data_IF_934186017724
#
_entry.id   IF_934186017724
#
_cell.length_a   1.000
_cell.length_b   1.000
_cell.length_c   1.000
_cell.angle_alpha   90.00
_cell.angle_beta   90.00
_cell.angle_gamma   90.00
#
_symmetry.space_group_name_H-M   'P 1'
#
loop_
_entity.id
_entity.type
_entity.pdbx_description
1 polymer ?
#
# COMPACT_ATOMS: atom_id res chain seq x y z
N UNK A 1 53.11 49.86 -45.46
CA UNK A 1 52.84 49.16 -44.55
C UNK A 1 51.69 48.20 -44.71
N UNK A 2 52.03 47.07 -45.12
CA UNK A 2 51.18 45.82 -44.86
C UNK A 2 49.43 46.05 -45.27
N UNK A 3 49.04 44.45 -45.66
CA UNK A 3 47.93 44.36 -46.39
C UNK A 3 46.77 43.48 -45.07
N UNK A 4 45.60 43.46 -45.65
CA UNK A 4 44.93 42.49 -44.87
C UNK A 4 44.23 42.28 -43.82
N UNK A 5 43.13 41.84 -42.95
CA UNK A 5 42.08 40.77 -44.00
C UNK A 5 40.51 41.29 -43.22
N UNK A 6 39.67 41.18 -43.50
CA UNK A 6 38.77 40.56 -43.55
C UNK A 6 37.89 38.95 -44.25
N UNK A 7 37.93 38.30 -43.16
CA UNK A 7 37.41 36.97 -43.23
C UNK A 7 36.52 36.80 -42.18
N UNK A 8 35.49 36.38 -42.64
CA UNK A 8 34.17 35.30 -41.21
C UNK A 8 34.19 34.25 -42.20
N UNK A 9 34.32 33.11 -40.99
CA UNK A 9 33.72 31.70 -41.63
C UNK A 9 32.92 31.74 -40.20
N UNK A 10 31.76 30.92 -41.32
CA UNK A 10 30.21 30.73 -40.64
C UNK A 10 30.64 28.87 -40.55
N UNK A 11 30.21 28.65 -39.14
CA UNK A 11 30.60 27.13 -38.40
C UNK A 11 29.28 27.10 -37.37
N UNK A 12 28.10 26.74 -38.91
CA UNK A 12 26.66 25.94 -38.23
C UNK A 12 26.97 24.68 -37.53
N UNK A 13 27.19 24.33 -36.16
CA UNK A 13 27.27 23.10 -35.31
C UNK A 13 25.93 22.79 -35.62
N UNK A 14 25.42 21.57 -35.95
CA UNK A 14 24.45 20.72 -35.74
C UNK A 14 24.83 20.09 -34.43
N UNK A 15 24.28 19.92 -33.69
CA UNK A 15 24.34 18.91 -32.70
C UNK A 15 23.08 17.95 -32.32
N UNK A 16 22.99 16.94 -33.67
CA UNK A 16 21.75 16.05 -33.46
C UNK A 16 21.91 15.61 -31.76
N UNK A 17 20.74 15.80 -31.11
CA UNK A 17 20.47 15.14 -30.19
C UNK A 17 19.79 13.72 -30.44
N UNK A 18 20.10 12.75 -30.15
CA UNK A 18 19.28 11.26 -29.89
C UNK A 18 18.40 11.17 -29.26
N UNK A 19 17.07 10.95 -29.49
CA UNK A 19 16.57 10.54 -28.45
C UNK A 19 16.44 9.44 -28.11
N UNK A 20 16.48 9.05 -26.51
CA UNK A 20 16.55 7.67 -26.35
C UNK A 20 14.96 7.53 -26.21
N UNK A 21 14.72 6.00 -26.52
CA UNK A 21 13.25 5.81 -26.98
C UNK A 21 13.14 5.24 -25.34
N UNK A 22 11.66 5.65 -25.15
CA UNK A 22 11.66 4.87 -24.11
C UNK A 22 10.56 3.58 -24.66
N UNK A 23 10.71 2.91 -23.68
CA UNK A 23 9.27 2.05 -24.45
C UNK A 23 7.77 1.99 -23.54
N UNK A 24 7.51 1.58 -24.91
CA UNK A 24 5.59 1.77 -24.98
C UNK A 24 4.99 0.40 -24.45
N UNK A 25 4.39 0.65 -23.33
CA UNK A 25 3.88 -0.99 -22.61
C UNK A 25 2.78 -1.31 -23.63
N UNK A 26 3.11 -2.84 -24.21
CA UNK A 26 2.12 -3.67 -24.93
C UNK A 26 0.88 -4.03 -24.48
N UNK A 27 -0.28 -3.78 -25.09
CA UNK A 27 -1.49 -4.32 -24.95
C UNK A 27 -1.36 -6.04 -24.81
N UNK A 28 -1.81 -6.66 -23.70
CA UNK A 28 -1.93 -8.19 -23.90
C UNK A 28 -3.14 -8.45 -24.18
N UNK A 29 -3.25 -9.33 -25.20
CA UNK A 29 -4.25 -10.04 -25.95
C UNK A 29 -5.44 -10.67 -24.90
N UNK A 30 -6.42 -10.92 -24.38
CA UNK A 30 -7.37 -11.53 -23.60
C UNK A 30 -7.74 -12.66 -24.05
N UNK A 31 -8.08 -13.92 -23.34
CA UNK A 31 -8.40 -15.16 -23.57
C UNK A 31 -8.60 -15.21 -21.88
N UNK A 32 -9.66 -16.00 -20.94
CA UNK A 32 -10.72 -16.51 -21.57
C UNK A 32 -10.22 -18.31 -20.46
N UNK A 33 -11.55 -18.18 -19.72
CA UNK A 33 -11.72 -19.65 -19.34
C UNK A 33 -11.42 -20.16 -17.83
N UNK A 34 -11.69 -20.71 -16.37
CA UNK A 34 -11.80 -21.72 -15.66
C UNK A 34 -11.30 -20.88 -14.53
N UNK A 35 -11.52 -20.89 -13.15
CA UNK A 35 -12.53 -22.20 -13.16
C UNK A 35 -11.88 -22.28 -11.49
N UNK A 36 -12.97 -22.34 -10.20
CA UNK A 36 -12.47 -23.18 -8.63
C UNK A 36 -11.63 -22.44 -8.08
N UNK A 37 -11.28 -22.92 -6.68
CA UNK A 37 -12.17 -23.19 -5.39
C UNK A 37 -11.12 -23.61 -4.48
N UNK A 38 -11.72 -22.83 -3.31
CA UNK A 38 -11.03 -23.21 -2.42
C UNK A 38 -10.03 -22.15 -1.96
N UNK A 39 -9.44 -21.83 -0.23
CA UNK A 39 -10.29 -22.38 1.11
C UNK A 39 -8.92 -22.30 1.61
N UNK A 40 -9.57 -22.05 3.35
CA UNK A 40 -8.67 -22.09 4.23
C UNK A 40 -8.06 -20.56 4.49
N UNK A 41 -7.87 -19.71 5.96
CA UNK A 41 -7.90 -20.11 7.01
C UNK A 41 -6.77 -19.41 8.45
N UNK A 42 -7.12 -19.43 9.35
CA UNK A 42 -6.17 -19.42 10.47
C UNK A 42 -6.46 -17.65 10.96
N UNK A 43 -6.51 -17.49 12.24
CA UNK A 43 -5.84 -18.11 13.08
C UNK A 43 -4.96 -17.38 14.24
N UNK A 44 -5.20 -16.94 15.42
CA UNK A 44 -4.37 -15.92 16.48
C UNK A 44 -5.03 -14.76 16.20
N UNK A 45 -5.18 -14.24 18.05
CA UNK A 45 -4.17 -14.31 19.28
C UNK A 45 -3.91 -12.65 19.38
N UNK A 46 -4.10 -12.13 20.97
CA UNK A 46 -3.65 -12.61 21.79
C UNK A 46 -3.08 -11.03 22.19
N UNK A 47 -3.72 -10.93 23.91
CA UNK A 47 -2.82 -9.84 24.37
C UNK A 47 -3.35 -8.50 24.58
N UNK A 48 -3.68 -7.67 25.78
CA UNK A 48 -3.49 -8.28 27.20
C UNK A 48 -2.30 -6.84 27.55
N UNK A 49 -2.88 -6.18 28.62
CA UNK A 49 -2.46 -4.76 29.03
C UNK A 49 -3.15 -3.61 29.27
N UNK A 50 -3.55 -3.04 30.62
CA UNK A 50 -2.75 -2.99 31.75
C UNK A 50 -2.53 -1.54 32.25
N UNK A 51 -2.94 -1.72 33.48
CA UNK A 51 -2.70 -0.11 34.33
C UNK A 51 -3.88 1.09 34.02
N UNK A 52 -4.07 2.21 35.19
CA UNK A 52 -3.67 2.06 36.37
C UNK A 52 -3.38 3.54 36.86
N UNK A 53 -4.22 3.92 38.39
CA UNK A 53 -3.49 4.85 38.88
C UNK A 53 -4.53 6.62 38.56
N UNK A 54 -5.63 6.89 38.95
CA UNK A 54 -5.07 7.31 40.81
C UNK A 54 -4.96 9.32 40.09
N UNK A 55 -5.02 10.14 41.39
CA UNK A 55 -5.89 10.31 41.94
C UNK A 55 -6.16 12.36 42.42
N UNK A 56 -6.82 12.45 43.35
CA UNK A 56 -6.62 13.82 43.85
C UNK A 56 -6.56 15.16 43.03
N UNK A 57 -7.31 16.19 43.47
CA UNK A 57 -7.83 16.93 44.41
C UNK A 57 -7.53 18.48 44.57
N UNK A 58 -8.40 18.92 45.50
CA UNK A 58 -8.05 20.24 45.83
C UNK A 58 -8.10 21.30 44.88
N UNK A 59 -8.44 22.68 44.76
CA UNK A 59 -8.88 23.24 46.35
C UNK A 59 -8.50 25.09 46.19
N UNK A 60 -9.46 25.89 46.60
CA UNK A 60 -8.91 26.93 46.95
C UNK A 60 -9.29 27.58 46.22
N UNK A 61 -9.29 29.22 45.44
CA UNK A 61 -9.95 30.28 47.13
C UNK A 61 -9.36 31.74 46.59
N UNK A 62 -10.05 32.61 46.58
CA UNK A 62 -9.82 33.72 47.02
C UNK A 62 -9.53 35.11 45.71
N UNK A 63 -10.63 36.13 46.04
CA UNK A 63 -11.00 37.37 45.31
C UNK A 63 -9.79 38.49 45.64
N UNK A 64 -9.85 39.92 45.22
CA UNK A 64 -9.81 40.83 46.13
C UNK A 64 -9.13 42.04 45.33
N UNK A 65 -9.26 42.54 44.57
CA UNK A 65 -8.76 44.28 45.03
C UNK A 65 -7.75 44.86 43.93
N UNK A 66 -7.88 46.14 43.15
CA UNK A 66 -7.25 47.00 43.30
C UNK A 66 -6.84 47.68 42.00
N UNK A 67 -7.10 48.65 41.27
CA UNK A 67 -6.56 50.01 41.36
C UNK A 67 -5.45 50.15 40.40
N UNK A 68 -5.66 51.01 39.42
CA UNK A 68 -4.60 51.75 39.08
C UNK A 68 -3.94 51.87 37.74
N UNK A 69 -4.56 53.17 36.74
CA UNK A 69 -3.75 54.19 35.85
C UNK A 69 -2.86 53.96 35.04
N UNK A 70 -3.35 54.32 33.83
CA UNK A 70 -1.95 55.07 32.98
C UNK A 70 -1.85 54.33 31.48
N UNK A 71 -2.48 55.24 30.75
CA UNK A 71 -1.23 55.80 29.71
C UNK A 71 -0.71 54.63 28.18
N UNK A 72 -1.24 55.45 27.02
CA UNK A 72 -0.80 55.59 26.12
C UNK A 72 -0.72 54.32 25.15
N UNK A 73 -1.25 54.05 23.99
CA UNK A 73 -1.04 55.16 22.32
C UNK A 73 -1.08 54.77 21.70
N UNK A 74 -1.17 54.89 20.02
CA UNK A 74 -0.79 54.79 18.97
C UNK A 74 -1.37 53.36 18.54
N UNK A 75 -2.20 53.16 17.36
CA UNK A 75 -2.03 53.90 16.04
C UNK A 75 -1.25 52.53 15.19
N UNK A 76 -1.79 51.74 13.62
CA UNK A 76 -3.40 52.64 13.47
C UNK A 76 -3.02 51.59 11.73
N UNK A 77 -4.30 51.79 11.11
CA UNK A 77 -4.26 51.48 9.84
C UNK A 77 -5.01 49.47 9.44
N UNK A 78 -5.84 49.40 8.74
CA UNK A 78 -6.55 49.95 7.71
C UNK A 78 -6.22 49.52 6.34
N UNK A 79 -6.90 48.51 5.72
CA UNK A 79 -6.98 48.14 4.09
C UNK A 79 -7.55 46.55 4.39
N UNK A 80 -8.69 46.46 3.43
CA UNK A 80 -9.15 46.70 2.47
C UNK A 80 -9.34 45.90 1.31
N UNK A 81 -10.89 45.17 1.05
CA UNK A 81 -10.96 44.50 -0.21
C UNK A 81 -10.49 42.98 -0.01
N UNK A 82 -11.43 42.03 -0.79
CA UNK A 82 -12.10 42.16 -1.56
C UNK A 82 -13.01 40.32 -1.89
N UNK A 83 -14.14 40.00 -2.46
CA UNK A 83 -14.75 38.74 -2.16
C UNK A 83 -14.24 38.26 -3.53
N UNK A 84 -14.53 36.66 -3.21
CA UNK A 84 -14.53 35.88 -4.08
C UNK A 84 -14.56 34.48 -3.43
N UNK A 85 -16.06 33.79 -3.89
CA UNK A 85 -16.05 32.49 -3.75
C UNK A 85 -15.52 31.44 -4.40
N UNK A 86 -14.86 30.20 -3.74
CA UNK A 86 -14.26 29.13 -4.29
C UNK A 86 -13.83 28.25 -2.98
N UNK A 87 -13.68 26.77 -3.14
CA UNK A 87 -13.92 26.06 -1.75
C UNK A 87 -12.27 25.94 -0.92
N UNK A 88 -12.85 25.37 0.58
CA UNK A 88 -12.17 25.58 1.53
C UNK A 88 -10.44 25.32 1.43
N UNK A 89 -9.50 26.10 1.50
CA UNK A 89 -8.26 25.69 2.56
C UNK A 89 -8.19 25.76 3.84
N UNK A 90 -8.09 24.62 3.95
CA UNK A 90 -7.13 23.96 5.47
C UNK A 90 -7.00 25.22 6.42
N UNK A 91 -7.47 24.98 7.32
CA UNK A 91 -6.85 25.47 8.97
C UNK A 91 -5.56 26.26 8.67
N UNK A 92 -6.21 27.54 9.04
CA UNK A 92 -4.62 27.94 9.67
C UNK A 92 -4.42 27.67 10.86
N UNK A 93 -3.55 27.39 10.98
CA UNK A 93 -2.93 26.42 12.40
C UNK A 93 -3.41 27.72 13.49
N UNK A 94 -4.09 26.74 14.81
CA UNK A 94 -4.48 27.43 15.82
C UNK A 94 -3.65 28.41 16.49
N UNK A 95 -2.71 28.91 16.39
CA UNK A 95 -1.26 29.25 16.82
C UNK A 95 -1.56 30.94 16.37
N UNK A 96 -2.63 31.43 16.24
CA UNK A 96 -2.09 32.99 15.84
C UNK A 96 -3.20 33.22 17.46
N UNK A 97 -1.75 33.61 18.69
CA UNK A 97 -2.25 34.00 20.05
C UNK A 97 -3.75 35.20 19.81
N UNK A 98 -4.79 34.57 19.84
CA UNK A 98 -6.25 35.68 19.59
C UNK A 98 -5.74 36.28 20.55
N UNK A 99 -5.21 37.64 20.71
CA UNK A 99 -4.55 38.61 22.24
C UNK A 99 -5.57 38.54 22.87
N UNK A 100 -5.80 38.35 23.77
CA UNK A 100 -6.97 38.77 25.14
C UNK A 100 -6.72 39.97 24.79
N UNK A 101 -7.46 40.65 24.94
CA UNK A 101 -8.28 42.03 25.02
C UNK A 101 -7.32 42.45 26.37
N UNK A 102 -6.52 42.99 26.35
CA UNK A 102 -5.68 43.71 27.31
C UNK A 102 -6.40 44.13 28.16
N UNK A 103 -6.90 43.77 29.46
CA UNK A 103 -7.86 44.26 30.03
C UNK A 103 -7.44 45.24 30.80
N UNK A 104 -8.31 46.25 30.25
CA UNK A 104 -7.89 48.01 30.61
C UNK A 104 -7.66 48.75 29.30
N UNK A 105 -7.64 48.23 28.06
CA UNK A 105 -7.63 49.08 26.72
C UNK A 105 -8.96 49.13 26.05
N UNK A 106 -8.75 50.05 25.61
CA UNK A 106 -10.42 50.18 24.00
C UNK A 106 -10.61 49.44 23.36
N UNK A 107 -11.16 48.36 23.10
CA UNK A 107 -11.24 47.52 22.17
C UNK A 107 -11.82 48.63 20.69
N UNK A 108 -12.05 47.75 19.47
CA UNK A 108 -11.61 48.58 18.16
C UNK A 108 -13.06 48.96 18.25
N UNK A 109 -14.39 48.49 18.74
CA UNK A 109 -15.64 48.96 18.74
C UNK A 109 -16.10 50.11 20.22
N UNK A 110 -15.37 50.51 21.28
CA UNK A 110 -15.51 51.38 22.08
C UNK A 110 -15.28 52.57 21.37
N UNK A 111 -16.58 53.23 22.09
CA UNK A 111 -16.39 55.16 21.20
C UNK A 111 -14.87 55.60 22.32
N UNK A 112 -14.75 56.50 21.14
CA UNK A 112 -13.44 57.55 21.93
C UNK A 112 -14.07 58.67 22.78
N UNK A 113 -13.08 58.69 24.05
CA UNK A 113 -13.65 59.78 24.69
C UNK A 113 -14.17 61.30 24.82
N UNK A 114 -15.12 61.54 25.20
CA UNK A 114 -15.92 62.46 24.68
C UNK A 114 -14.82 63.74 24.70
N UNK A 115 -14.09 63.80 25.79
CA UNK A 115 -12.68 64.93 25.76
C UNK A 115 -12.05 64.51 24.80
N UNK A 116 -11.36 63.60 24.10
CA UNK A 116 -10.79 63.03 23.11
C UNK A 116 -10.81 63.24 21.87
N UNK A 117 -12.54 63.09 21.63
CA UNK A 117 -13.04 63.50 19.90
C UNK A 117 -12.83 64.24 19.30
N UNK A 118 -12.49 65.46 19.79
CA UNK A 118 -12.19 66.86 18.87
C UNK A 118 -10.86 66.66 19.44
N UNK A 119 -9.97 66.27 20.24
CA UNK A 119 -7.94 66.27 20.21
C UNK A 119 -7.42 66.01 19.39
N UNK A 120 -7.03 66.85 18.20
CA UNK A 120 -6.04 66.57 17.40
C UNK A 120 -4.86 66.73 17.79
N UNK A 121 -3.86 65.57 17.72
CA UNK A 121 -2.16 65.87 17.93
C UNK A 121 -1.30 66.99 17.32
N UNK A 122 -1.20 68.09 17.91
CA UNK A 122 -0.36 68.55 17.14
C UNK A 122 1.70 68.30 17.24
N UNK A 123 2.27 68.06 16.28
CA UNK A 123 3.22 67.51 15.82
C UNK A 123 4.27 68.96 17.26
N UNK A 124 5.19 68.56 18.12
CA UNK A 124 6.00 69.34 18.34
C UNK A 124 6.73 70.01 17.22
N UNK A 125 7.11 71.21 17.53
CA UNK A 125 8.12 71.72 16.62
C UNK A 125 9.44 71.33 16.83
N UNK A 126 10.21 71.07 15.36
CA UNK A 126 11.46 70.54 15.40
C UNK A 126 12.14 71.28 14.63
N UNK A 127 13.36 71.07 15.17
CA UNK A 127 14.46 72.03 14.78
C UNK A 127 15.13 71.28 13.50
N UNK A 128 15.17 71.93 12.06
CA UNK A 128 15.33 70.95 10.93
C UNK A 128 17.57 70.80 11.10
N UNK A 129 17.94 71.59 12.23
CA UNK A 129 19.35 70.86 12.16
C UNK A 129 19.91 69.86 12.77
N UNK A 130 19.00 69.80 14.18
CA UNK A 130 18.40 68.43 14.80
C UNK A 130 18.72 67.37 13.82
N UNK A 131 17.10 67.23 13.38
CA UNK A 131 16.45 66.37 12.52
C UNK A 131 17.78 65.88 11.57
N UNK A 132 18.07 66.24 10.64
CA UNK A 132 19.40 66.23 9.57
C UNK A 132 20.44 65.40 10.54
N UNK A 133 20.49 66.22 11.49
CA UNK A 133 21.72 65.13 12.37
C UNK A 133 21.65 63.31 12.68
N UNK A 134 20.73 63.52 13.09
CA UNK A 134 19.96 62.05 13.78
C UNK A 134 19.43 60.98 12.69
N UNK A 135 19.11 61.82 11.40
CA UNK A 135 18.97 60.96 10.23
C UNK A 135 19.99 60.22 9.43
N UNK A 136 21.17 61.56 8.92
CA UNK A 136 22.36 61.25 8.26
C UNK A 136 23.35 60.67 9.23
N UNK A 137 23.27 61.30 10.51
CA UNK A 137 24.72 60.46 11.36
C UNK A 137 24.24 59.96 11.97
N UNK A 138 23.40 59.17 12.78
CA UNK A 138 22.95 58.63 14.01
C UNK A 138 22.73 56.62 13.15
N UNK A 139 21.17 57.45 12.36
CA UNK A 139 20.95 55.97 11.64
C UNK A 139 21.88 55.18 11.14
N UNK A 140 22.73 55.70 10.03
CA UNK A 140 23.73 54.86 9.24
C UNK A 140 24.62 54.44 10.04
N UNK A 141 25.28 54.86 10.83
CA UNK A 141 25.89 54.71 12.10
C UNK A 141 25.69 53.16 12.23
N UNK A 142 24.41 53.00 13.37
CA UNK A 142 23.82 52.03 13.85
C UNK A 142 23.60 50.62 12.60
N UNK A 143 23.47 51.22 11.08
CA UNK A 143 23.09 50.14 10.04
C UNK A 143 24.25 49.00 10.00
N UNK A 144 25.47 49.28 9.90
CA UNK A 144 26.22 48.37 9.10
C UNK A 144 26.56 47.20 9.96
N UNK A 145 26.48 46.83 11.59
CA UNK A 145 26.55 46.00 12.71
C UNK A 145 25.31 44.90 12.50
N UNK A 146 24.63 45.54 12.18
CA UNK A 146 23.03 45.05 11.75
C UNK A 146 23.33 43.92 10.10
N UNK A 147 24.33 44.22 9.71
CA UNK A 147 24.56 43.92 7.83
C UNK A 147 25.36 42.80 8.23
N UNK A 148 26.53 43.02 9.43
CA UNK A 148 27.49 42.33 9.42
C UNK A 148 27.21 40.66 10.12
N UNK A 149 26.01 41.22 11.27
CA UNK A 149 25.21 40.02 11.98
C UNK A 149 24.58 39.15 11.11
N UNK A 150 23.80 39.48 10.01
CA UNK A 150 23.32 38.98 9.31
C UNK A 150 23.59 38.34 7.80
N UNK A 151 25.06 38.86 7.68
CA UNK A 151 26.07 37.85 6.72
C UNK A 151 26.24 37.22 7.55
N UNK A 152 27.18 36.83 8.71
CA UNK A 152 27.64 35.81 9.91
C UNK A 152 26.43 34.42 9.84
N UNK A 153 25.24 35.14 9.97
CA UNK A 153 24.01 34.44 10.05
C UNK A 153 23.69 33.28 9.17
N UNK A 154 23.63 33.92 7.97
CA UNK A 154 23.69 33.52 7.10
C UNK A 154 24.90 32.63 6.69
N UNK A 155 25.94 32.78 6.84
CA UNK A 155 27.41 32.02 6.36
C UNK A 155 27.47 30.85 7.63
N UNK A 156 27.17 30.74 8.75
CA UNK A 156 26.55 29.62 9.91
C UNK A 156 25.93 28.56 9.25
N UNK A 157 24.64 29.31 9.30
CA UNK A 157 23.32 28.23 7.72
C UNK A 157 23.85 27.76 6.93
N UNK A 158 24.59 28.34 6.22
CA UNK A 158 25.40 27.57 4.92
C UNK A 158 26.45 26.73 5.65
N UNK A 159 27.03 26.50 6.02
CA UNK A 159 28.37 26.00 6.57
C UNK A 159 27.67 24.60 7.23
N UNK A 160 26.46 25.32 8.07
CA UNK A 160 25.48 23.70 8.81
C UNK A 160 24.52 22.65 7.84
N UNK A 161 24.80 23.45 6.69
CA UNK A 161 23.95 22.53 5.79
C UNK A 161 24.79 22.48 4.82
N UNK A 162 26.25 22.29 4.57
CA UNK A 162 27.23 21.81 3.99
C UNK A 162 27.84 20.25 5.23
N UNK A 163 28.12 20.88 6.08
CA UNK A 163 28.94 20.29 6.94
C UNK A 163 27.77 18.85 7.97
N UNK A 164 26.40 18.98 7.03
CA UNK A 164 25.61 17.97 7.25
C UNK A 164 26.59 16.65 6.78
N UNK A 165 26.64 15.82 7.97
CA UNK A 165 27.91 14.48 7.24
C UNK A 165 27.28 13.48 6.45
N UNK A 166 26.50 14.15 5.11
CA UNK A 166 25.93 13.73 4.31
C UNK A 166 26.90 12.35 3.47
N UNK A 167 28.25 12.40 3.38
CA UNK A 167 28.59 11.93 2.39
C UNK A 167 29.34 10.88 3.35
N UNK A 168 29.60 10.30 4.68
CA UNK A 168 29.59 9.03 5.63
C UNK A 168 28.46 8.69 5.79
N UNK A 169 27.20 9.29 5.75
CA UNK A 169 26.12 8.35 6.02
C UNK A 169 25.56 8.09 5.15
N UNK A 170 25.81 8.58 3.80
CA UNK A 170 25.36 7.70 2.61
C UNK A 170 26.39 6.30 2.26
N UNK A 171 27.58 6.49 2.51
CA UNK A 171 28.21 5.51 2.36
C UNK A 171 27.84 4.38 3.38
N UNK A 172 27.91 4.68 4.36
CA UNK A 172 27.17 3.79 5.40
C UNK A 172 26.19 3.10 5.27
N UNK A 173 25.31 3.97 4.29
CA UNK A 173 23.63 3.84 3.36
C UNK A 173 23.87 2.62 2.85
N UNK A 174 24.67 2.64 1.37
CA UNK A 174 24.88 1.72 1.11
C UNK A 174 25.68 0.67 1.22
N UNK A 175 26.75 0.57 2.52
CA UNK A 175 27.18 -0.37 3.13
C UNK A 175 25.79 -1.85 3.65
N UNK A 176 24.98 -0.75 3.64
CA UNK A 176 23.94 -1.61 4.88
C UNK A 176 23.11 -2.02 4.09
N UNK A 177 22.84 -1.28 2.76
CA UNK A 177 21.97 -1.93 1.46
C UNK A 177 22.70 -2.85 0.60
N UNK A 178 24.10 -2.99 0.09
CA UNK A 178 24.72 -4.02 -0.17
C UNK A 178 24.87 -5.34 0.59
N UNK A 179 25.04 -5.27 2.29
CA UNK A 179 24.80 -6.37 2.95
C UNK A 179 23.58 -7.24 3.10
N UNK A 180 21.89 -6.14 2.91
CA UNK A 180 21.19 -6.42 2.72
C UNK A 180 20.54 -7.67 1.69
N UNK A 181 21.20 -6.58 0.37
CA UNK A 181 21.10 -7.54 -1.26
C UNK A 181 22.08 -8.74 -1.21
N UNK A 182 22.75 -9.20 -0.24
CA UNK A 182 23.82 -10.26 -0.36
C UNK A 182 22.78 -11.23 0.67
N UNK A 183 22.30 -10.51 1.31
CA UNK A 183 21.92 -11.69 2.58
C UNK A 183 20.76 -12.08 2.11
N UNK A 184 19.66 -11.31 1.07
CA UNK A 184 18.58 -11.72 0.33
C UNK A 184 18.80 -12.54 -0.60
N UNK A 185 19.87 -12.70 -1.13
CA UNK A 185 20.67 -13.55 -2.24
C UNK A 185 21.07 -14.74 -1.52
N UNK A 186 21.40 -14.88 -0.69
CA UNK A 186 21.81 -16.17 -0.06
C UNK A 186 20.62 -16.84 0.47
N UNK A 187 19.29 -15.97 1.30
CA UNK A 187 18.32 -16.54 0.88
C UNK A 187 17.33 -16.95 -0.04
N UNK A 188 17.56 -16.60 -1.11
CA UNK A 188 16.82 -17.03 -2.27
C UNK A 188 17.91 -18.00 -2.68
N UNK A 189 18.70 -18.18 -2.70
CA UNK A 189 19.58 -19.59 -3.20
C UNK A 189 18.93 -20.69 -2.43
N UNK A 190 18.85 -20.08 -1.20
CA UNK A 190 17.84 -21.33 0.20
C UNK A 190 16.37 -21.94 -0.36
N UNK A 191 15.89 -20.52 -1.05
CA UNK A 191 14.49 -21.19 -1.61
C UNK A 191 14.66 -21.48 -2.56
N UNK A 192 15.19 -21.50 -3.89
CA UNK A 192 15.57 -22.11 -5.31
C UNK A 192 15.88 -23.46 -5.00
N UNK A 193 16.76 -23.78 -4.31
CA UNK A 193 17.17 -25.49 -3.55
C UNK A 193 15.81 -26.21 -2.78
N UNK A 194 15.44 -25.74 -2.26
CA UNK A 194 14.49 -26.22 -1.43
C UNK A 194 12.94 -26.27 -2.56
N UNK A 195 12.50 -25.44 -4.10
CA UNK A 195 11.70 -25.50 -4.59
C UNK A 195 12.28 -26.63 -5.62
N UNK A 196 13.55 -26.76 -6.09
CA UNK A 196 13.68 -27.60 -6.89
C UNK A 196 13.50 -28.88 -6.51
N UNK A 197 13.56 -29.20 -5.15
CA UNK A 197 13.22 -30.55 -4.39
C UNK A 197 11.84 -30.84 -4.20
N UNK A 198 11.57 -29.78 -3.90
CA UNK A 198 9.65 -29.86 -4.09
C UNK A 198 8.96 -29.98 -5.69
N UNK A 199 9.38 -29.97 -6.21
CA UNK A 199 9.33 -29.76 -8.15
C UNK A 199 10.01 -31.55 -8.47
N UNK A 200 10.83 -31.96 -7.62
CA UNK A 200 11.13 -33.60 -7.99
C UNK A 200 10.78 -34.22 -7.61
N UNK A 201 10.13 -34.18 -6.39
CA UNK A 201 9.43 -34.57 -5.25
C UNK A 201 7.84 -34.91 -6.11
N UNK A 202 7.56 -33.80 -6.53
CA UNK A 202 5.85 -33.43 -7.11
C UNK A 202 6.44 -34.58 -8.49
N UNK A 203 7.18 -34.40 -9.05
CA UNK A 203 7.52 -35.06 -9.99
C UNK A 203 7.27 -36.51 -9.81
N UNK A 204 8.07 -37.29 -9.06
CA UNK A 204 7.69 -38.52 -8.78
C UNK A 204 6.33 -38.38 -8.21
N UNK A 205 6.17 -38.14 -7.35
CA UNK A 205 4.57 -38.60 -7.28
C UNK A 205 3.06 -38.43 -8.46
N UNK A 206 3.81 -37.66 -9.35
CA UNK A 206 2.33 -37.32 -10.58
C UNK A 206 3.24 -38.94 -10.85
N UNK A 207 4.51 -39.12 -11.35
CA UNK A 207 4.89 -40.51 -11.85
C UNK A 207 4.24 -41.50 -11.15
N UNK A 208 4.15 -42.10 -10.01
CA UNK A 208 3.71 -42.71 -8.88
C UNK A 208 2.05 -43.27 -9.06
N UNK A 209 1.38 -41.91 -9.37
CA UNK A 209 -0.21 -41.85 -9.38
C UNK A 209 -0.20 -42.04 -10.70
N UNK A 210 0.17 -41.97 -11.59
CA UNK A 210 0.20 -42.43 -13.49
C UNK A 210 0.29 -43.74 -13.16
N UNK A 211 1.07 -44.47 -13.10
CA UNK A 211 1.80 -45.49 -12.50
C UNK A 211 0.36 -46.84 -11.87
N UNK A 212 0.11 -45.89 -10.65
CA UNK A 212 -1.15 -46.68 -10.20
C UNK A 212 -2.35 -46.57 -11.25
N UNK A 213 -2.93 -45.29 -11.36
CA UNK A 213 -4.17 -45.28 -12.46
C UNK A 213 -3.53 -46.41 -13.51
N UNK A 214 -2.78 -46.42 -14.22
CA UNK A 214 -2.32 -47.25 -15.39
C UNK A 214 -2.77 -49.06 -14.99
N UNK A 215 -1.88 -49.50 -13.82
CA UNK A 215 -2.42 -50.46 -13.51
C UNK A 215 -3.60 -50.75 -12.93
N UNK A 216 -4.21 -49.77 -11.83
CA UNK A 216 -5.90 -50.05 -12.15
C UNK A 216 -6.74 -50.10 -13.62
N UNK A 217 -6.30 -49.60 -14.48
CA UNK A 217 -6.80 -49.25 -15.48
C UNK A 217 -6.73 -50.64 -16.46
N UNK A 218 -5.40 -51.22 -16.04
CA UNK A 218 -4.56 -52.64 -16.88
C UNK A 218 -5.88 -53.89 -16.13
N UNK A 219 -5.65 -53.87 -14.95
CA UNK A 219 -6.43 -55.03 -14.47
C UNK A 219 -8.10 -54.70 -14.69
N UNK A 220 -8.51 -53.48 -14.76
CA UNK A 220 -10.34 -53.22 -15.34
C UNK A 220 -10.41 -54.11 -16.64
N UNK A 221 -9.16 -53.24 -17.47
CA UNK A 221 -9.40 -54.11 -19.00
C UNK A 221 -9.20 -55.44 -19.10
N UNK A 222 -8.41 -56.02 -18.43
CA UNK A 222 -8.52 -57.84 -18.15
C UNK A 222 -9.66 -58.55 -17.68
N UNK A 223 -10.37 -57.77 -16.91
CA UNK A 223 -11.81 -58.04 -16.15
C UNK A 223 -12.90 -58.25 -17.12
N UNK A 224 -12.66 -56.96 -17.65
CA UNK A 224 -13.46 -56.59 -18.92
C UNK A 224 -13.22 -57.78 -20.12
N UNK A 225 -12.54 -57.52 -20.10
CA UNK A 225 -11.93 -58.63 -21.36
C UNK A 225 -12.35 -60.28 -21.26
N UNK A 226 -12.23 -60.60 -19.94
CA UNK A 226 -13.02 -62.00 -19.39
C UNK A 226 -14.41 -61.77 -19.48
N UNK A 227 -15.03 -60.84 -19.13
CA UNK A 227 -16.44 -60.80 -19.39
C UNK A 227 -16.27 -60.90 -20.26
N UNK A 228 -15.93 -60.11 -21.68
CA UNK A 228 -16.34 -60.40 -23.07
C UNK A 228 -16.36 -61.16 -23.43
N UNK A 229 -14.95 -62.43 -22.99
CA UNK A 229 -15.04 -63.70 -23.27
C UNK A 229 -15.97 -65.19 -22.53
N UNK A 230 -16.69 -64.61 -21.57
CA UNK A 230 -17.47 -65.52 -20.87
C UNK A 230 -18.98 -65.24 -21.79
N UNK A 231 -19.16 -64.04 -22.35
CA UNK A 231 -20.56 -63.61 -22.88
C UNK A 231 -20.22 -63.70 -24.37
N UNK A 232 -19.25 -64.51 -25.13
CA UNK A 232 -18.71 -64.74 -26.34
C UNK A 232 -19.12 -66.22 -26.32
N UNK A 233 -18.64 -66.82 -25.43
CA UNK A 233 -19.37 -68.34 -24.84
C UNK A 233 -20.55 -68.80 -24.75
N UNK A 234 -20.99 -67.89 -23.87
CA UNK A 234 -22.56 -67.83 -23.68
C UNK A 234 -23.34 -67.28 -24.96
N UNK A 235 -23.02 -66.56 -25.96
CA UNK A 235 -23.28 -66.07 -27.11
C UNK A 235 -23.68 -67.57 -27.91
N UNK A 236 -22.59 -68.53 -27.55
CA UNK A 236 -22.47 -69.72 -28.75
C UNK A 236 -24.32 -70.44 -28.51
N UNK A 237 -24.49 -70.07 -27.35
CA UNK A 237 -25.38 -71.06 -26.74
C UNK A 237 -26.71 -70.63 -26.99
N UNK A 238 -26.86 -69.04 -27.21
CA UNK A 238 -28.06 -68.55 -27.95
C UNK A 238 -29.01 -69.11 -28.45
N UNK A 239 -30.27 -69.24 -29.20
CA UNK A 239 -31.39 -69.49 -29.85
C UNK A 239 -31.12 -69.17 -31.34
N UNK A 240 -30.49 -69.24 -32.16
CA UNK A 240 -30.68 -69.15 -33.57
C UNK A 240 -32.13 -69.31 -33.97
N UNK A 241 -32.43 -69.05 -35.52
CA UNK A 241 -33.30 -69.42 -36.45
C UNK A 241 -33.26 -70.94 -36.80
N UNK A 242 -31.88 -71.41 -36.95
CA UNK A 242 -31.28 -72.72 -37.49
C UNK A 242 -31.43 -73.79 -36.24
N UNK A 243 -31.21 -73.25 -35.44
CA UNK A 243 -30.97 -74.20 -34.24
C UNK A 243 -32.50 -74.36 -32.83
N UNK A 244 -33.79 -73.40 -33.51
CA UNK A 244 -35.05 -73.37 -32.81
C UNK A 244 -35.67 -74.49 -33.29
N UNK A 245 -36.08 -74.91 -33.97
CA UNK A 245 -37.10 -76.35 -34.07
C UNK A 245 -36.33 -77.23 -32.74
N UNK A 246 -34.93 -77.63 -32.94
CA UNK A 246 -34.58 -78.68 -32.08
C UNK A 246 -34.38 -78.42 -30.11
N UNK A 247 -34.35 -76.76 -29.78
CA UNK A 247 -34.61 -76.37 -28.49
C UNK A 247 -35.66 -76.22 -28.05
N UNK A 248 -37.07 -76.07 -28.76
CA UNK A 248 -38.16 -76.13 -28.47
C UNK A 248 -38.08 -77.85 -27.90
N UNK A 249 -38.17 -78.47 -28.74
CA UNK A 249 -37.91 -80.08 -28.47
C UNK A 249 -37.73 -80.43 -27.55
N UNK A 250 -36.22 -80.26 -26.79
CA UNK A 250 -35.33 -80.63 -25.75
C UNK A 250 -35.69 -79.85 -24.51
N UNK A 251 -36.50 -78.68 -24.82
CA UNK A 251 -37.26 -78.24 -23.56
C UNK A 251 -38.75 -79.02 -23.15
N UNK A 252 -39.33 -79.27 -24.14
CA UNK A 252 -40.62 -80.29 -23.63
C UNK A 252 -40.29 -81.24 -23.30
N UNK A 253 -38.82 -82.12 -23.58
CA UNK A 253 -38.85 -83.37 -22.90
C UNK A 253 -38.25 -83.27 -21.78
N UNK A 254 -37.92 -81.58 -21.08
CA UNK A 254 -36.37 -81.58 -19.79
C UNK A 254 -37.40 -80.84 -18.84
N UNK A 255 -38.61 -80.57 -18.56
CA UNK A 255 -38.84 -79.39 -17.23
C UNK A 255 -37.98 -79.12 -16.09
N UNK A 256 -37.66 -77.93 -16.41
CA UNK A 256 -36.66 -77.25 -15.45
C UNK A 256 -37.54 -76.06 -14.47
N UNK A 257 -37.45 -76.87 -12.81
CA UNK A 257 -38.16 -76.68 -11.80
C UNK A 257 -37.21 -75.58 -10.99
N UNK A 258 -37.14 -74.27 -11.31
CA UNK A 258 -36.70 -73.34 -10.43
C UNK A 258 -37.29 -73.50 -8.75
N UNK A 259 -38.58 -74.17 -8.35
CA UNK A 259 -38.85 -74.04 -7.11
C UNK A 259 -37.49 -74.46 -6.01
N UNK A 260 -37.61 -73.38 -5.19
CA UNK A 260 -36.26 -73.87 -3.81
C UNK A 260 -36.89 -73.38 -2.88
N UNK A 261 -36.84 -74.04 -1.38
CA UNK A 261 -36.96 -73.44 -0.16
C UNK A 261 -35.57 -72.99 0.30
N UNK A 262 -36.33 -72.40 1.60
CA UNK A 262 -34.55 -71.70 1.91
C UNK A 262 -35.55 -72.31 3.46
N UNK A 263 -34.39 -72.86 4.39
CA UNK A 263 -34.07 -72.88 6.03
C UNK A 263 -33.99 -71.94 6.73
N UNK A 264 -34.26 -71.72 7.99
CA UNK A 264 -33.92 -70.75 8.99
C UNK A 264 -32.66 -70.25 9.48
N UNK A 265 -31.45 -71.34 8.74
CA UNK A 265 -30.22 -71.41 8.53
C UNK A 265 -29.98 -70.73 7.41
N UNK A 266 -30.52 -70.32 6.66
CA UNK A 266 -30.34 -69.62 5.39
C UNK A 266 -29.89 -70.46 4.20
N UNK A 267 -30.14 -72.31 4.42
CA UNK A 267 -29.29 -73.36 3.15
C UNK A 267 -30.77 -73.44 2.86
N UNK A 268 -30.48 -73.81 1.30
CA UNK A 268 -31.48 -73.84 0.09
C UNK A 268 -31.34 -75.88 -0.03
N UNK A 269 -32.56 -75.46 0.16
CA UNK A 269 -33.46 -77.45 0.00
C UNK A 269 -34.11 -77.28 -1.32
N UNK A 270 -33.40 -77.72 -2.53
CA UNK A 270 -34.68 -78.23 -3.61
C UNK A 270 -34.86 -79.54 -3.87
N UNK A 271 -36.37 -79.85 -3.67
CA UNK A 271 -37.29 -80.61 -4.11
C UNK A 271 -36.67 -81.51 -4.96
N UNK A 272 -35.67 -82.62 -5.05
CA UNK A 272 -35.43 -83.57 -6.33
C UNK A 272 -37.01 -84.00 -6.33
N UNK A 273 -37.57 -83.46 -7.54
CA UNK A 273 -38.19 -84.78 -7.87
C UNK A 273 -37.53 -86.38 -8.31
N UNK A 274 -37.96 -87.16 -7.31
CA UNK A 274 -38.25 -88.53 -7.42
C UNK A 274 -38.58 -88.59 -9.11
N UNK A 275 -38.13 -89.28 -10.09
CA UNK A 275 -38.01 -90.05 -10.86
C UNK A 275 -38.91 -91.81 -10.44
#
# INVERSE_FOLDING_TARGET
>A
YSPSSRESPQVSMSRGGVPVSVPVPVPVPGGGGGGGGGGGGGGGGGGGGGGGGGGGGGGGGGGGGGGGGGGGGGGGGGGGGGGGAGPVPALCPAWCPRALPARGRKTRHDPPAKSKAARVKLPPPVDPEELLVVLERYRPSHAPGRAEFRAEVLQKKREERLAAEEEEELEEHRRLMAWNEEENSRQRARREERLRKQEEEEKRKKLEIAEKQARKMEAFLEEKEKEVLQLQEEAKTFITLENLEARIEECLDNPRNYNFAIDKDGRVVRRTVLS
#
